data_IF_115830101704
#
_entry.id   IF_115830101704
#
_cell.length_a   1.000
_cell.length_b   1.000
_cell.length_c   1.000
_cell.angle_alpha   90.00
_cell.angle_beta   90.00
_cell.angle_gamma   90.00
#
_symmetry.space_group_name_H-M   'P 1'
#
loop_
_entity.id
_entity.type
_entity.pdbx_description
1 polymer ?
#
# COMPACT_ATOMS: atom_id res chain seq x y z
N UNK A 1 -34.24 -1.87 9.49
CA UNK A 1 -33.45 -0.45 9.24
C UNK A 1 -31.99 -1.01 8.95
N UNK A 2 -31.27 -1.44 8.39
CA UNK A 2 -29.78 -2.33 7.67
C UNK A 2 -28.57 -0.82 8.13
N UNK A 3 -27.95 -0.35 8.93
CA UNK A 3 -26.96 0.42 9.31
C UNK A 3 -26.16 0.15 7.87
N UNK A 4 -26.16 1.21 7.20
CA UNK A 4 -24.64 0.93 6.54
C UNK A 4 -23.85 1.35 7.35
N UNK A 5 -22.78 0.29 7.88
CA UNK A 5 -21.28 0.44 8.39
C UNK A 5 -20.86 1.23 7.44
N UNK A 6 -20.20 2.22 8.08
CA UNK A 6 -19.57 3.79 7.20
C UNK A 6 -18.76 3.16 6.38
N UNK A 7 -19.43 3.01 4.99
CA UNK A 7 -18.78 3.39 3.50
C UNK A 7 -17.11 2.36 3.64
N UNK A 8 -16.96 1.34 3.80
CA UNK A 8 -15.10 0.88 3.49
C UNK A 8 -14.84 1.46 2.49
N UNK A 9 -14.74 3.13 2.15
CA UNK A 9 -14.04 3.47 0.80
C UNK A 9 -12.47 2.37 0.41
N UNK A 10 -12.96 1.41 -0.34
CA UNK A 10 -12.22 0.31 -1.26
C UNK A 10 -10.99 0.84 -2.00
N UNK A 11 -9.69 1.30 -1.34
CA UNK A 11 -8.68 2.18 -1.93
C UNK A 11 -7.04 1.68 -1.71
N UNK A 12 -6.46 2.65 -2.34
CA UNK A 12 -4.72 2.20 -2.09
C UNK A 12 -4.59 3.44 -1.22
N UNK A 13 -3.87 2.99 0.02
CA UNK A 13 -3.35 4.10 0.66
C UNK A 13 -1.82 3.33 0.85
N UNK A 14 -1.10 4.82 0.92
CA UNK A 14 0.41 4.36 0.70
C UNK A 14 0.92 5.12 2.16
N UNK A 15 1.83 4.46 2.87
CA UNK A 15 2.42 4.03 3.93
C UNK A 15 3.94 4.35 3.87
N UNK A 16 4.77 5.24 3.61
CA UNK A 16 6.11 6.13 3.56
C UNK A 16 6.64 6.14 5.09
N UNK A 17 8.18 6.18 5.09
CA UNK A 17 8.83 6.34 6.67
C UNK A 17 10.15 5.61 6.54
N UNK A 18 11.17 6.50 6.80
CA UNK A 18 12.29 5.76 6.75
C UNK A 18 11.98 3.84 7.60
N UNK A 19 13.48 3.25 6.98
CA UNK A 19 13.45 1.77 7.89
C UNK A 19 13.49 2.12 9.31
N UNK A 20 13.09 0.99 10.14
CA UNK A 20 12.78 0.96 10.93
C UNK A 20 11.34 2.27 11.90
N UNK A 21 11.10 2.73 10.99
CA UNK A 21 9.63 4.13 11.81
C UNK A 21 8.67 2.77 11.59
N UNK A 22 8.43 1.40 12.09
CA UNK A 22 7.02 1.13 12.37
C UNK A 22 6.18 0.70 11.30
N UNK A 23 6.51 0.89 10.13
CA UNK A 23 5.41 1.39 9.45
C UNK A 23 4.49 -0.43 9.24
N UNK A 24 5.59 -1.28 9.14
CA UNK A 24 4.96 -2.94 9.23
C UNK A 24 3.77 -2.84 10.14
N UNK A 25 4.17 -2.37 11.41
CA UNK A 25 3.33 -2.79 12.39
C UNK A 25 2.11 -1.87 12.24
N UNK A 26 2.15 -0.76 11.58
CA UNK A 26 1.39 0.38 12.05
C UNK A 26 0.15 -0.12 10.89
N UNK A 27 0.36 -0.90 9.40
CA UNK A 27 -0.05 -1.75 8.39
C UNK A 27 -0.97 -2.97 9.03
N UNK A 28 -0.22 -3.39 10.30
CA UNK A 28 -0.72 -4.77 10.08
C UNK A 28 -2.02 -4.28 11.62
N UNK A 29 -1.80 -3.59 12.10
CA UNK A 29 -2.48 -2.91 13.29
C UNK A 29 -4.28 -2.79 12.62
N UNK A 30 -3.50 -1.59 11.64
CA UNK A 30 -4.49 -1.35 10.77
C UNK A 30 -5.49 -2.60 9.84
N UNK A 31 -4.81 -3.42 9.52
CA UNK A 31 -4.92 -4.64 8.65
C UNK A 31 -6.38 -5.68 10.09
N UNK A 32 -5.72 -5.65 10.84
CA UNK A 32 -6.59 -6.10 12.00
C UNK A 32 -7.87 -5.58 12.55
N UNK A 33 -7.58 -3.86 13.03
CA UNK A 33 -9.23 -3.00 12.98
C UNK A 33 -10.04 -3.50 11.78
N UNK A 34 -9.75 -3.02 10.68
CA UNK A 34 -10.60 -3.60 9.44
C UNK A 34 -11.51 -5.10 9.21
N UNK A 35 -10.90 -5.90 10.37
CA UNK A 35 -11.38 -7.09 10.49
C UNK A 35 -11.01 -8.22 9.23
N UNK A 36 -9.85 -8.00 9.04
CA UNK A 36 -9.04 -8.49 7.75
C UNK A 36 -9.52 -8.04 6.25
N UNK A 37 -10.15 -6.94 6.21
CA UNK A 37 -10.72 -6.45 4.89
C UNK A 37 -9.88 -5.84 4.65
N UNK A 38 -8.52 -6.14 4.49
CA UNK A 38 -6.96 -5.00 3.87
C UNK A 38 -6.20 -6.30 3.94
N UNK A 39 -4.89 -5.55 2.71
CA UNK A 39 -4.15 -6.40 2.94
C UNK A 39 -3.09 -5.57 2.55
N UNK A 40 -1.77 -5.68 2.89
CA UNK A 40 -0.55 -4.85 2.83
C UNK A 40 0.45 -5.67 1.64
N UNK A 41 0.97 -4.70 0.74
CA UNK A 41 2.12 -4.68 -0.82
C UNK A 41 2.47 -3.91 -0.02
N UNK A 42 4.46 -4.94 0.33
CA UNK A 42 5.81 -3.96 0.04
C UNK A 42 6.21 -3.53 -0.72
N UNK A 43 6.51 -2.48 -1.41
CA UNK A 43 6.80 -1.83 -2.62
C UNK A 43 8.71 -2.05 -2.69
N UNK A 44 9.30 -2.89 -2.10
CA UNK A 44 10.91 -3.00 -2.26
C UNK A 44 10.88 -3.94 -3.09
N UNK A 45 10.48 -5.10 -3.24
CA UNK A 45 10.97 -5.87 -4.28
C UNK A 45 10.86 -5.64 -5.33
N UNK A 46 10.15 -4.71 -6.07
CA UNK A 46 10.11 -3.67 -7.20
C UNK A 46 10.87 -2.70 -7.79
N UNK A 47 11.37 -2.33 -6.62
CA UNK A 47 12.24 -1.03 -6.87
C UNK A 47 13.34 -1.27 -7.12
N UNK A 48 14.00 -1.14 -8.45
CA UNK A 48 15.19 -1.13 -9.37
C UNK A 48 16.82 -1.33 -8.14
N UNK A 49 17.12 -3.02 -8.11
CA UNK A 49 18.82 -2.60 -7.53
C UNK A 49 19.15 -3.02 -8.80
N UNK A 50 18.97 -3.59 -10.11
CA UNK A 50 20.16 -3.47 -11.44
C UNK A 50 19.19 -3.79 -12.65
N UNK A 51 18.14 -3.96 -13.01
CA UNK A 51 17.17 -4.43 -13.59
C UNK A 51 16.44 -3.58 -14.88
N UNK A 52 15.38 -4.27 -15.54
CA UNK A 52 14.72 -3.78 -16.43
C UNK A 52 13.56 -2.94 -15.84
N UNK A 53 13.84 -1.45 -15.57
CA UNK A 53 12.51 -0.73 -15.42
C UNK A 53 10.89 -1.10 -15.23
N UNK A 54 10.82 -1.16 -16.74
CA UNK A 54 9.63 -1.39 -17.30
C UNK A 54 8.76 -2.41 -16.60
N UNK A 55 9.28 -3.90 -17.01
CA UNK A 55 9.10 -4.90 -16.38
C UNK A 55 8.61 -5.25 -14.43
N UNK A 56 9.42 -4.91 -13.95
CA UNK A 56 8.78 -4.13 -11.89
C UNK A 56 7.84 -3.45 -12.01
N UNK A 57 7.50 -2.28 -12.68
CA UNK A 57 6.53 -1.85 -12.20
C UNK A 57 4.89 -2.20 -12.85
N UNK A 58 5.22 -2.88 -13.56
CA UNK A 58 3.75 -3.98 -14.82
C UNK A 58 3.43 -4.65 -13.62
N UNK A 59 4.48 -5.51 -12.88
CA UNK A 59 4.46 -6.42 -11.63
C UNK A 59 3.87 -6.17 -10.80
N UNK A 60 4.54 -4.81 -10.36
CA UNK A 60 3.75 -4.30 -9.31
C UNK A 60 2.39 -3.63 -9.41
N UNK A 61 2.00 -2.70 -10.38
CA UNK A 61 0.60 -2.57 -10.66
C UNK A 61 -0.83 -3.69 -10.89
N UNK A 62 0.23 -5.26 -11.27
CA UNK A 62 -0.26 -6.52 -11.08
C UNK A 62 -0.91 -6.51 -9.67
N UNK A 63 0.07 -6.80 -9.17
CA UNK A 63 0.24 -7.27 -7.68
C UNK A 63 -0.77 -6.36 -6.84
N UNK A 64 -1.22 -4.91 -7.10
CA UNK A 64 -2.19 -3.99 -6.31
C UNK A 64 -3.28 -4.18 -7.30
N UNK A 65 -3.93 -4.10 -8.28
CA UNK A 65 -4.75 -4.23 -8.99
C UNK A 65 -5.72 -5.61 -8.37
N UNK A 66 -4.60 -6.80 -8.12
CA UNK A 66 -5.61 -8.18 -7.81
C UNK A 66 -6.37 -7.80 -6.21
N UNK A 67 -5.47 -7.16 -5.64
CA UNK A 67 -6.37 -6.73 -4.57
C UNK A 67 -7.22 -5.85 -4.00
N UNK A 68 -7.21 -4.79 -5.54
CA UNK A 68 -8.00 -3.77 -5.58
C UNK A 68 -9.50 -3.77 -5.21
N UNK A 69 -10.36 -4.91 -5.30
CA UNK A 69 -11.24 -4.71 -5.37
C UNK A 69 -12.32 -5.43 -4.03
N UNK A 70 -12.90 -4.77 -3.43
CA UNK A 70 -13.74 -4.69 -1.91
C UNK A 70 -12.23 -5.48 -0.86
N UNK A 71 -11.26 -5.29 -0.79
CA UNK A 71 -9.92 -4.18 0.08
C UNK A 71 -9.58 -3.29 0.39
N UNK A 72 -9.23 -3.00 0.96
CA UNK A 72 -8.45 -1.44 1.15
C UNK A 72 -6.43 -2.13 1.25
N UNK A 73 -5.84 -1.67 0.31
CA UNK A 73 -4.89 -2.21 -0.13
C UNK A 73 -3.52 -1.10 0.61
N UNK A 74 -2.81 -1.56 1.75
CA UNK A 74 -1.75 -0.55 2.21
C UNK A 74 -0.28 -0.84 1.39
N UNK A 75 0.11 0.06 0.66
CA UNK A 75 1.30 -0.39 0.05
C UNK A 75 2.32 0.37 1.50
N UNK A 76 3.43 0.27 1.30
CA UNK A 76 4.76 -0.21 2.40
C UNK A 76 5.61 0.78 1.08
N UNK A 77 6.32 1.96 1.66
CA UNK A 77 7.22 2.48 0.88
C UNK A 77 8.20 2.79 2.04
N UNK A 78 9.50 3.44 1.38
CA UNK A 78 10.14 4.05 2.28
C UNK A 78 10.42 5.99 1.52
N UNK A 79 9.99 5.90 0.63
CA UNK A 79 9.57 7.49 0.42
C UNK A 79 8.81 7.40 -0.78
N UNK A 80 7.80 8.67 -0.67
CA UNK A 80 6.75 8.65 -1.75
C UNK A 80 7.32 9.02 -3.28
N UNK A 81 8.63 9.17 -3.32
CA UNK A 81 9.38 8.92 -4.83
C UNK A 81 9.44 7.40 -5.32
N UNK A 82 9.64 6.80 -4.15
CA UNK A 82 9.56 5.20 -4.09
C UNK A 82 7.95 5.14 -5.44
N UNK A 83 6.53 5.25 -4.65
CA UNK A 83 5.28 4.89 -4.98
C UNK A 83 5.35 5.65 -6.74
N UNK A 84 6.03 7.21 -6.88
CA UNK A 84 6.19 7.90 -8.60
C UNK A 84 6.86 6.61 -9.39
N UNK A 85 8.05 6.29 -8.66
CA UNK A 85 8.66 5.51 -9.49
C UNK A 85 8.10 4.49 -10.44
N UNK A 86 6.84 3.59 -9.07
CA UNK A 86 6.45 2.27 -9.31
C UNK A 86 4.98 3.17 -10.09
N UNK A 87 4.71 4.09 -10.72
CA UNK A 87 3.37 4.93 -11.14
C UNK A 87 1.86 4.17 -10.23
N UNK A 88 2.24 4.04 -8.68
CA UNK A 88 1.00 4.07 -7.95
C UNK A 88 0.06 5.21 -8.23
N UNK A 89 -0.96 4.82 -8.07
CA UNK A 89 -2.08 5.83 -8.02
C UNK A 89 -2.54 5.10 -6.67
N UNK A 90 -3.07 6.55 -5.40
CA UNK A 90 -2.82 6.05 -4.20
C UNK A 90 -4.09 7.24 -3.54
N UNK A 91 -5.27 6.55 -3.08
CA UNK A 91 -5.92 7.55 -2.34
C UNK A 91 -6.10 8.32 -1.24
N UNK A 92 -5.23 7.42 -0.35
CA UNK A 92 -4.45 8.55 0.49
C UNK A 92 -2.49 8.25 1.08
N UNK A 93 -2.52 8.93 1.74
CA UNK A 93 -0.86 8.56 2.04
C UNK A 93 -0.85 9.00 3.53
N UNK A 94 -0.69 8.27 4.01
CA UNK A 94 0.14 8.49 5.78
C UNK A 94 2.01 8.45 5.96
N UNK A 95 2.42 9.10 6.50
CA UNK A 95 3.79 9.37 6.24
C UNK A 95 3.96 9.38 7.78
N UNK A 96 4.57 8.10 8.35
CA UNK A 96 5.42 8.55 9.88
C UNK A 96 6.89 9.45 9.41
N UNK A 97 6.59 9.89 10.58
CA UNK A 97 7.88 10.70 10.99
C UNK A 97 8.65 10.21 12.31
N UNK A 98 10.00 9.75 11.95
CA UNK A 98 10.50 8.67 13.33
C UNK A 98 11.90 9.52 12.64
#
# INVERSE_FOLDING_TARGET
>A
METKKPGFNFGVVLVTGKSGAGKTWLIEALIEKQGGNAIRVDSSPYLPLSGSESSEKERFQAEVAKHKEGKVVYVEAQDVRDAEFLNLNFDRHIHIHS
#
